data_IF_083159539203
#
_entry.id   IF_083159539203
#
_cell.length_a   1.000
_cell.length_b   1.000
_cell.length_c   1.000
_cell.angle_alpha   90.00
_cell.angle_beta   90.00
_cell.angle_gamma   90.00
#
_symmetry.space_group_name_H-M   'P 1'
#
loop_
_entity.id
_entity.type
_entity.pdbx_description
1 polymer ?
#
# COMPACT_ATOMS: atom_id res chain seq x y z
N UNK A 1 -16.99 -7.13 15.83
CA UNK A 1 -16.32 -6.98 16.99
C UNK A 1 -15.06 -6.70 17.14
N UNK A 2 -15.05 -5.67 18.02
CA UNK A 2 -13.94 -4.99 18.18
C UNK A 2 -13.04 -6.09 19.23
N UNK A 3 -11.37 -6.02 18.62
CA UNK A 3 -10.60 -6.26 19.27
C UNK A 3 -9.95 -5.82 20.14
N UNK A 4 -9.31 -5.67 21.26
CA UNK A 4 -7.99 -5.20 21.83
C UNK A 4 -7.18 -5.38 22.02
N UNK A 5 -5.96 -4.89 21.97
CA UNK A 5 -4.66 -4.97 22.06
C UNK A 5 -3.81 -4.59 23.33
N UNK A 6 -2.89 -5.36 23.01
CA UNK A 6 -1.61 -5.11 24.54
C UNK A 6 -0.80 -4.42 24.17
N UNK A 7 -0.25 -3.92 24.51
CA UNK A 7 1.04 -2.77 24.48
C UNK A 7 1.88 -3.82 25.03
N UNK A 8 2.97 -3.86 24.69
CA UNK A 8 4.51 -5.18 25.11
C UNK A 8 5.25 -4.05 25.05
N UNK A 9 6.41 -4.40 26.00
CA UNK A 9 7.77 -3.74 25.82
C UNK A 9 8.03 -2.54 26.40
N UNK A 10 8.44 -1.67 25.41
CA UNK A 10 8.72 -0.09 25.52
C UNK A 10 7.76 0.95 24.57
N UNK A 11 6.52 0.05 24.12
CA UNK A 11 5.10 0.92 23.57
C UNK A 11 5.09 0.11 21.81
N UNK A 12 5.20 -1.36 21.76
CA UNK A 12 5.25 -1.94 20.60
C UNK A 12 3.39 -2.87 20.89
N UNK A 13 2.87 -2.72 19.63
CA UNK A 13 1.48 -3.49 19.59
C UNK A 13 1.80 -4.33 18.42
N UNK A 14 1.14 -5.36 18.50
CA UNK A 14 0.93 -6.29 17.29
C UNK A 14 -0.39 -5.84 16.44
N UNK A 15 -0.55 -6.11 15.36
CA UNK A 15 -1.16 -5.91 14.51
C UNK A 15 -1.87 -7.08 14.35
N UNK A 16 -3.54 -6.77 13.86
CA UNK A 16 -4.08 -7.93 13.67
C UNK A 16 -4.22 -8.82 12.39
N UNK A 17 -3.82 -10.54 13.27
CA UNK A 17 -3.65 -11.44 11.99
C UNK A 17 -3.78 -11.45 10.44
N UNK A 18 -5.73 -10.81 10.38
CA UNK A 18 -6.19 -10.95 9.54
C UNK A 18 -5.39 -9.16 8.49
N UNK A 19 -5.25 -8.30 9.37
CA UNK A 19 -4.81 -7.15 8.45
C UNK A 19 -3.08 -7.32 7.73
N UNK A 20 -2.35 -8.12 8.67
CA UNK A 20 -1.22 -8.50 7.96
C UNK A 20 -1.02 -9.01 7.06
N UNK A 21 -2.38 -10.17 7.00
CA UNK A 21 -2.44 -11.25 5.60
C UNK A 21 -3.29 -10.04 4.40
N UNK A 22 -3.68 -9.37 4.70
CA UNK A 22 -4.50 -8.49 4.16
C UNK A 22 -3.24 -7.18 2.99
N UNK A 23 -1.79 -7.05 3.69
CA UNK A 23 -0.96 -5.79 3.93
C UNK A 23 0.32 -7.13 2.94
N UNK A 24 0.49 -6.29 1.60
CA UNK A 24 1.80 -7.37 0.98
C UNK A 24 2.93 -5.95 1.50
N UNK A 25 3.19 -5.89 2.44
CA UNK A 25 4.47 -4.94 3.17
C UNK A 25 5.09 -4.94 4.49
N UNK A 26 5.69 -5.16 5.01
CA UNK A 26 6.46 -4.91 6.31
C UNK A 26 6.47 -3.79 6.87
N UNK A 27 6.13 -2.10 5.78
CA UNK A 27 6.37 -0.99 5.97
C UNK A 27 5.24 -0.58 6.38
N UNK A 28 4.88 0.63 7.44
CA UNK A 28 3.36 1.31 7.51
C UNK A 28 3.64 2.48 7.85
N UNK A 29 2.98 3.35 7.48
CA UNK A 29 2.93 5.20 7.97
C UNK A 29 2.46 4.96 9.46
N UNK A 30 2.87 5.48 10.13
CA UNK A 30 1.78 6.15 11.50
C UNK A 30 1.43 7.53 11.44
N UNK A 31 0.49 7.52 11.84
CA UNK A 31 0.26 9.37 11.94
C UNK A 31 -1.12 9.68 13.17
N UNK A 32 -0.48 10.61 13.99
CA UNK A 32 -1.78 10.73 14.86
C UNK A 32 -2.91 11.93 14.34
N UNK A 33 -3.95 11.73 15.24
CA UNK A 33 -5.23 12.22 14.57
C UNK A 33 -5.89 12.44 15.56
N UNK A 34 -6.86 13.61 16.06
CA UNK A 34 -7.53 14.14 17.01
C UNK A 34 -8.15 12.89 18.20
N UNK A 35 -8.51 11.68 16.97
CA UNK A 35 -8.77 10.24 17.04
C UNK A 35 -7.94 9.14 17.83
N UNK A 36 -7.17 9.51 18.01
CA UNK A 36 -6.03 8.50 18.04
C UNK A 36 -5.14 7.80 17.03
N UNK A 37 -4.37 7.28 16.76
CA UNK A 37 -3.09 6.76 15.84
C UNK A 37 -4.08 6.20 14.45
N UNK A 38 -3.62 6.58 13.21
CA UNK A 38 -4.15 6.09 12.30
C UNK A 38 -2.43 5.06 11.50
N UNK A 39 -2.67 3.68 11.38
CA UNK A 39 -1.63 2.93 11.13
C UNK A 39 -2.39 2.67 9.35
N UNK A 40 -1.48 2.76 8.56
CA UNK A 40 -2.00 2.61 6.68
C UNK A 40 -0.52 1.63 6.63
N UNK A 41 -0.55 0.92 5.65
CA UNK A 41 0.44 0.23 4.65
C UNK A 41 1.79 1.15 4.12
N UNK A 42 2.48 0.93 3.82
CA UNK A 42 3.63 1.44 2.87
C UNK A 42 4.36 0.81 1.96
N UNK A 43 3.85 1.68 0.51
CA UNK A 43 4.50 0.49 -0.81
C UNK A 43 5.79 1.32 -1.18
N UNK A 44 7.24 0.56 -1.13
CA UNK A 44 8.20 1.34 -1.19
C UNK A 44 8.51 1.11 -2.55
N UNK A 45 7.76 0.54 -3.33
CA UNK A 45 7.86 0.57 -4.97
C UNK A 45 7.19 1.56 -5.29
N UNK A 46 7.69 2.59 -5.92
CA UNK A 46 7.45 4.16 -6.66
C UNK A 46 7.55 3.88 -8.41
N UNK A 47 8.54 2.91 -8.86
CA UNK A 47 9.21 3.04 -10.00
C UNK A 47 9.24 1.34 -10.21
N UNK A 48 8.67 1.44 -11.59
CA UNK A 48 8.75 0.05 -12.95
C UNK A 48 9.88 0.89 -13.93
N UNK A 49 10.89 0.31 -14.27
CA UNK A 49 11.32 0.43 -15.65
C UNK A 49 11.70 -1.09 -16.48
N UNK A 50 11.27 -0.64 -17.68
CA UNK A 50 11.38 -1.82 -18.46
C UNK A 50 12.62 -2.24 -19.66
N UNK A 51 13.27 -1.52 -19.29
CA UNK A 51 14.71 -1.32 -19.78
C UNK A 51 15.51 -0.20 -20.33
N UNK A 52 16.43 0.35 -20.13
CA UNK A 52 17.13 2.28 -20.30
C UNK A 52 16.51 2.49 -21.81
N UNK A 53 16.36 1.95 -22.48
CA UNK A 53 15.26 3.04 -23.37
C UNK A 53 13.97 2.70 -24.01
N UNK A 54 13.15 2.59 -22.54
CA UNK A 54 11.69 3.03 -22.24
C UNK A 54 11.58 3.87 -21.37
N UNK A 55 10.18 4.19 -21.07
CA UNK A 55 9.96 5.03 -20.19
C UNK A 55 8.92 4.77 -19.19
N UNK A 56 10.37 4.81 -17.41
CA UNK A 56 9.46 4.50 -16.56
C UNK A 56 8.18 4.71 -15.65
N UNK A 57 7.26 3.88 -15.69
CA UNK A 57 6.21 4.17 -14.75
C UNK A 57 6.16 4.84 -13.27
N UNK A 58 5.87 5.49 -13.04
CA UNK A 58 6.07 6.25 -11.57
C UNK A 58 4.52 6.28 -10.93
N UNK A 59 4.55 5.49 -9.51
CA UNK A 59 3.16 5.49 -8.76
C UNK A 59 3.45 6.24 -7.27
N UNK A 60 3.43 8.02 -7.82
CA UNK A 60 4.07 8.16 -6.60
C UNK A 60 3.29 7.89 -4.72
N UNK A 61 1.90 7.14 -5.40
CA UNK A 61 0.87 7.03 -3.87
C UNK A 61 0.99 5.26 -4.27
N UNK A 62 1.54 4.91 -4.94
CA UNK A 62 1.12 2.87 -5.56
C UNK A 62 -0.37 3.78 -5.75
N UNK A 63 -0.62 2.47 -6.88
CA UNK A 63 -1.98 2.20 -7.98
C UNK A 63 -2.05 0.51 -7.16
N UNK A 64 -3.37 0.77 -6.92
CA UNK A 64 -3.81 -0.74 -6.41
C UNK A 64 -3.97 -1.35 -8.10
N UNK A 65 -3.47 -3.00 -7.88
CA UNK A 65 -3.68 -3.54 -9.02
C UNK A 65 -4.76 -3.46 -10.10
N UNK A 66 -5.67 -3.51 -9.73
CA UNK A 66 -7.13 -3.39 -9.91
C UNK A 66 -7.81 -2.32 -11.13
N UNK A 67 -6.90 -0.69 -10.24
CA UNK A 67 -7.26 1.14 -10.81
C UNK A 67 -5.55 0.39 -12.07
N UNK A 68 -4.98 0.04 -12.15
CA UNK A 68 -4.09 -0.59 -12.94
C UNK A 68 -4.16 -0.89 -14.07
N UNK A 69 -4.84 -2.15 -14.04
CA UNK A 69 -5.72 -3.05 -14.89
C UNK A 69 -6.43 -2.25 -15.49
N UNK A 70 -7.51 -1.73 -15.32
CA UNK A 70 -8.34 -1.06 -15.51
C UNK A 70 -8.02 0.16 -16.41
N UNK A 71 -6.68 0.55 -16.21
CA UNK A 71 -6.40 1.99 -17.13
C UNK A 71 -5.45 1.31 -18.26
N UNK A 72 -5.00 0.09 -17.61
CA UNK A 72 -4.27 -0.65 -19.11
C UNK A 72 -5.14 -1.14 -20.49
N UNK A 73 -6.44 -1.71 -19.74
CA UNK A 73 -7.56 -2.07 -20.44
C UNK A 73 -8.33 -1.10 -21.14
N UNK A 74 -8.26 0.07 -20.97
CA UNK A 74 -8.72 1.67 -21.23
C UNK A 74 -8.01 1.75 -22.68
N UNK A 75 -6.40 1.85 -22.11
CA UNK A 75 -6.07 2.17 -23.34
C UNK A 75 -5.46 1.74 -23.97
N UNK A 76 -5.58 -0.13 -24.21
CA UNK A 76 -5.34 -0.61 -25.45
C UNK A 76 -6.32 -0.97 -26.08
N UNK A 77 -7.48 -0.34 -25.19
CA UNK A 77 -9.28 -0.14 -26.52
C UNK A 77 -9.10 1.08 -27.23
N UNK A 78 -8.37 2.16 -26.80
CA UNK A 78 -8.10 3.45 -27.65
C UNK A 78 -7.32 3.65 -28.85
N UNK A 79 -6.14 2.18 -29.18
CA UNK A 79 -5.21 2.08 -30.08
C UNK A 79 -5.36 1.07 -31.17
N UNK A 80 -7.08 0.58 -30.99
CA UNK A 80 -7.85 -0.11 -31.98
C UNK A 80 -8.18 0.49 -32.82
#
# INVERSE_FOLDING_TARGET
MFKTLKMFGKGQITLPKKFREDCATSHFIAQETPQGLLIKPFTEEVYYELDEENFGLNFPLGIPASTLLRKLKHAHGKIR
#
